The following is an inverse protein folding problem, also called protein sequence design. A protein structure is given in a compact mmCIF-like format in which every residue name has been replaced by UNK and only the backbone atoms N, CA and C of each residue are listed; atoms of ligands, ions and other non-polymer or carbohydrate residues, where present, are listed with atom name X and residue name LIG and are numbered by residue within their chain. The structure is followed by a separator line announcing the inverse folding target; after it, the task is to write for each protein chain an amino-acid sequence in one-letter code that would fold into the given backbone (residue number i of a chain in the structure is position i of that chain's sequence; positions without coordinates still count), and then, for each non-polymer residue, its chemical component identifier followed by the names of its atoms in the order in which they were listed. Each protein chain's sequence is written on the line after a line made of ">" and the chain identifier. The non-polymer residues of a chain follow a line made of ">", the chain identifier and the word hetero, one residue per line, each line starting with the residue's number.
data_IF_571794289626
#
_entry.id   IF_571794289626
#
_cell.length_a   1.000
_cell.length_b   1.000
_cell.length_c   1.000
_cell.angle_alpha   90.00
_cell.angle_beta   90.00
_cell.angle_gamma   90.00
#
_symmetry.space_group_name_H-M   'P 1'
#
loop_
_entity.id
_entity.type
_entity.pdbx_description
1 polymer ?
#
# COMPACT_ATOMS: atom_id res chain seq x y z
N UNK A 1 -76.41 17.71 -0.78
CA UNK A 1 -76.69 17.21 0.74
C UNK A 1 -75.77 16.04 0.62
N UNK A 2 -74.39 15.95 1.86
CA UNK A 2 -73.70 16.95 2.82
C UNK A 2 -72.24 16.66 2.38
N UNK A 3 -71.73 17.83 2.08
CA UNK A 3 -70.52 18.55 2.96
C UNK A 3 -69.43 17.39 3.12
N UNK A 4 -68.30 17.80 2.15
CA UNK A 4 -67.13 17.82 2.49
C UNK A 4 -66.13 18.32 4.47
N UNK A 5 -65.08 17.67 4.38
CA UNK A 5 -64.10 17.69 5.35
C UNK A 5 -63.17 18.06 4.96
N UNK A 6 -62.73 18.89 4.39
CA UNK A 6 -61.01 19.33 4.51
C UNK A 6 -60.46 19.42 5.58
N UNK A 7 -59.13 18.91 5.45
CA UNK A 7 -57.95 19.31 6.42
C UNK A 7 -56.96 19.53 6.03
N UNK A 8 -56.71 20.97 6.08
CA UNK A 8 -55.54 21.55 6.12
C UNK A 8 -54.31 20.90 6.60
N UNK A 9 -53.21 20.44 5.28
CA UNK A 9 -52.18 20.36 5.78
C UNK A 9 -51.76 21.84 6.15
N UNK A 10 -51.33 21.85 7.60
CA UNK A 10 -50.74 23.05 7.81
C UNK A 10 -48.72 22.87 7.82
N UNK A 11 -48.41 23.44 6.75
CA UNK A 11 -47.35 23.48 6.17
C UNK A 11 -46.24 23.63 7.69
N UNK A 12 -45.82 22.70 8.14
CA UNK A 12 -44.53 23.42 9.11
C UNK A 12 -43.62 23.03 8.26
N UNK A 13 -43.25 23.72 7.38
CA UNK A 13 -41.86 24.45 6.87
C UNK A 13 -40.96 24.49 8.28
N UNK A 14 -40.54 23.50 9.00
CA UNK A 14 -39.22 23.47 10.12
C UNK A 14 -38.52 24.86 9.42
N UNK A 15 -37.70 25.79 9.34
CA UNK A 15 -36.59 25.55 9.26
C UNK A 15 -35.52 24.97 9.30
N UNK A 16 -35.63 23.86 8.33
CA UNK A 16 -33.73 23.01 8.23
C UNK A 16 -32.48 24.57 8.52
N UNK A 17 -31.95 24.62 9.84
CA UNK A 17 -31.04 25.29 10.04
C UNK A 17 -29.69 24.81 9.30
N UNK A 18 -29.99 25.47 7.77
CA UNK A 18 -28.57 25.13 7.10
C UNK A 18 -27.02 25.24 7.73
N UNK A 19 -26.53 23.89 7.77
CA UNK A 19 -25.20 23.78 8.05
C UNK A 19 -24.72 24.68 7.18
N UNK A 20 -24.05 26.23 7.36
CA UNK A 20 -22.47 26.38 6.55
C UNK A 20 -21.86 25.22 6.14
N UNK A 21 -21.45 25.79 4.47
CA UNK A 21 -21.01 25.14 3.49
C UNK A 21 -19.24 24.36 4.01
N UNK A 22 -18.49 25.44 4.77
CA UNK A 22 -17.24 24.47 5.25
C UNK A 22 -17.57 23.97 6.70
N UNK A 23 -18.69 23.95 7.38
CA UNK A 23 -18.70 23.12 8.93
C UNK A 23 -19.15 21.78 7.87
N UNK A 24 -19.69 21.70 6.61
CA UNK A 24 -20.14 20.44 6.53
C UNK A 24 -19.03 19.71 5.47
N UNK A 25 -18.38 20.36 4.92
CA UNK A 25 -17.18 19.72 4.60
C UNK A 25 -16.12 19.16 5.86
N UNK A 26 -16.00 19.80 6.33
CA UNK A 26 -15.37 19.65 7.49
C UNK A 26 -16.01 18.21 8.41
N UNK A 27 -16.74 18.08 8.21
CA UNK A 27 -17.74 16.57 8.90
C UNK A 27 -17.65 15.73 7.94
N UNK A 28 -17.98 15.65 6.58
CA UNK A 28 -17.50 14.93 5.70
C UNK A 28 -16.72 14.43 5.28
N UNK A 29 -15.35 15.40 5.72
CA UNK A 29 -13.72 14.90 5.66
C UNK A 29 -13.24 13.50 6.62
N UNK A 30 -14.35 13.60 8.03
CA UNK A 30 -14.10 12.90 9.47
C UNK A 30 -14.79 11.60 8.69
N UNK A 31 -15.47 11.03 8.35
CA UNK A 31 -16.25 10.34 7.87
C UNK A 31 -15.58 8.99 6.96
N UNK A 32 -15.93 7.99 7.54
CA UNK A 32 -14.96 6.95 5.99
C UNK A 32 -15.61 7.10 4.57
N UNK A 33 -14.68 6.42 3.70
CA UNK A 33 -14.53 6.74 2.27
C UNK A 33 -16.03 6.19 2.22
N UNK A 34 -16.85 5.26 2.71
CA UNK A 34 -17.85 4.18 2.35
C UNK A 34 -19.32 5.41 2.87
N UNK A 35 -19.27 5.69 4.15
CA UNK A 35 -20.29 6.77 4.56
C UNK A 35 -20.04 7.90 3.42
N UNK A 36 -19.45 8.66 3.05
CA UNK A 36 -19.13 9.54 1.79
C UNK A 36 -20.13 9.13 0.77
N UNK A 37 -19.31 8.06 0.33
CA UNK A 37 -19.97 7.30 -1.16
C UNK A 37 -21.44 6.89 -0.51
N UNK A 38 -22.13 6.56 0.27
CA UNK A 38 -23.71 6.53 0.08
C UNK A 38 -23.91 8.27 0.31
N UNK A 39 -24.13 9.25 1.12
CA UNK A 39 -24.02 10.73 1.24
C UNK A 39 -24.23 10.97 -0.12
N UNK A 40 -23.16 10.89 -0.86
CA UNK A 40 -23.20 11.07 -2.60
C UNK A 40 -24.71 10.83 -3.47
N UNK A 41 -25.42 10.01 -2.81
CA UNK A 41 -26.99 9.36 -3.52
C UNK A 41 -28.03 10.67 -2.84
N UNK A 42 -27.66 11.00 -1.54
CA UNK A 42 -28.49 11.86 -0.89
C UNK A 42 -28.47 12.85 -1.73
N UNK A 43 -27.85 13.92 -1.92
CA UNK A 43 -27.97 15.09 -2.46
C UNK A 43 -26.63 15.20 -3.74
N UNK A 44 -27.06 16.14 -4.73
CA UNK A 44 -26.44 16.22 -6.02
C UNK A 44 -25.01 17.55 -5.25
N UNK A 45 -25.68 18.28 -4.26
CA UNK A 45 -24.40 19.33 -3.77
C UNK A 45 -23.46 18.21 -2.92
N UNK A 46 -23.80 17.13 -2.41
CA UNK A 46 -22.69 16.39 -1.33
C UNK A 46 -21.88 15.00 -2.44
N UNK A 47 -22.85 15.23 -3.74
CA UNK A 47 -21.89 14.30 -4.66
C UNK A 47 -20.68 15.50 -5.38
N UNK A 48 -21.42 16.52 -5.83
CA UNK A 48 -20.50 17.63 -6.27
C UNK A 48 -19.45 17.99 -5.38
N UNK A 49 -19.71 17.70 -4.04
CA UNK A 49 -18.62 18.71 -2.99
C UNK A 49 -17.57 17.49 -2.59
N UNK A 50 -18.07 16.15 -2.69
CA UNK A 50 -17.18 14.66 -2.54
C UNK A 50 -16.19 14.75 -3.31
N UNK A 51 -16.38 14.74 -4.23
CA UNK A 51 -15.84 14.42 -6.20
C UNK A 51 -14.75 15.43 -6.80
N UNK A 52 -14.79 16.90 -5.88
CA UNK A 52 -14.02 17.53 -6.06
C UNK A 52 -12.24 17.60 -5.94
N UNK A 53 -11.33 18.01 -6.52
CA UNK A 53 -9.73 18.04 -6.43
C UNK A 53 -9.63 17.90 -4.70
N UNK A 54 -10.09 19.12 -4.65
CA UNK A 54 -9.57 19.90 -2.83
C UNK A 54 -10.59 18.93 -1.97
N UNK A 55 -11.26 18.36 -2.20
CA UNK A 55 -12.21 17.70 -0.89
C UNK A 55 -11.37 16.41 -1.07
N UNK A 56 -10.79 15.71 -2.30
CA UNK A 56 -10.55 14.42 -2.10
C UNK A 56 -9.21 14.63 -1.56
N UNK A 57 -8.04 15.35 -1.79
CA UNK A 57 -7.18 15.81 -1.75
C UNK A 57 -7.25 16.03 -0.02
N UNK A 58 -7.94 16.80 0.56
CA UNK A 58 -7.63 17.08 2.01
C UNK A 58 -8.11 15.60 2.96
N UNK A 59 -9.23 14.79 2.00
CA UNK A 59 -10.02 13.65 2.67
C UNK A 59 -8.49 12.57 3.02
N UNK A 60 -7.40 12.92 1.55
CA UNK A 60 -6.30 11.76 1.66
C UNK A 60 -5.54 12.25 3.03
N UNK A 61 -5.32 13.57 3.16
CA UNK A 61 -5.13 14.22 4.59
C UNK A 61 -5.32 13.33 5.95
N UNK A 62 -6.40 13.59 5.58
CA UNK A 62 -7.60 12.87 6.98
C UNK A 62 -7.45 11.41 6.83
N UNK A 63 -7.28 10.45 6.19
CA UNK A 63 -7.57 9.06 5.79
C UNK A 63 -5.83 8.53 6.67
N UNK A 64 -4.50 9.77 6.37
CA UNK A 64 -3.48 9.13 6.17
C UNK A 64 -3.61 9.19 7.97
N UNK A 65 -4.24 9.70 8.63
CA UNK A 65 -4.08 10.07 10.22
C UNK A 65 -5.17 8.62 10.98
N UNK A 66 -5.47 7.71 9.80
CA UNK A 66 -6.27 6.52 10.03
C UNK A 66 -5.70 5.38 9.30
N UNK A 67 -4.48 4.64 9.16
CA UNK A 67 -4.04 3.87 8.11
C UNK A 67 -4.60 2.77 8.23
N UNK A 68 -4.80 1.47 7.67
CA UNK A 68 -5.46 -0.19 8.29
C UNK A 68 -4.05 -0.55 7.40
N UNK A 69 -4.47 -2.41 7.76
CA UNK A 69 -3.45 -3.30 7.47
C UNK A 69 -4.46 -3.63 6.06
N UNK A 70 -4.23 -3.69 4.75
CA UNK A 70 -4.77 -5.01 3.95
C UNK A 70 -4.40 -5.71 4.16
N UNK A 71 -4.91 -7.09 4.36
CA UNK A 71 -4.74 -8.70 4.59
C UNK A 71 -5.61 -9.03 3.20
N UNK A 72 -4.55 -9.75 1.99
CA UNK A 72 -5.16 -10.37 0.93
C UNK A 72 -5.15 -11.95 1.27
N UNK A 73 -6.00 -12.63 0.71
CA UNK A 73 -6.43 -14.28 1.14
C UNK A 73 -6.69 -14.74 -0.35
N UNK A 74 -5.59 -15.22 -0.68
CA UNK A 74 -6.28 -16.19 -2.26
C UNK A 74 -6.92 -17.08 -2.02
N UNK A 75 -8.25 -16.98 -2.56
CA UNK A 75 -9.49 -18.20 -2.94
C UNK A 75 -8.84 -18.95 -4.14
N UNK A 76 -9.77 -19.76 -4.56
CA UNK A 76 -9.58 -20.62 -5.71
C UNK A 76 -9.89 -19.73 -7.14
N UNK A 77 -10.68 -18.94 -6.98
CA UNK A 77 -11.64 -18.09 -8.08
C UNK A 77 -10.80 -16.41 -7.87
N UNK A 78 -11.40 -16.52 -6.71
CA UNK A 78 -10.86 -14.80 -6.39
C UNK A 78 -9.68 -14.58 -5.09
N UNK A 79 -9.15 -13.38 -5.13
CA UNK A 79 -8.27 -12.90 -4.26
C UNK A 79 -9.26 -11.89 -2.94
N UNK A 80 -10.05 -12.14 -2.02
CA UNK A 80 -10.48 -11.73 -0.54
C UNK A 80 -9.21 -10.99 0.04
N UNK A 81 -10.07 -9.49 -0.17
CA UNK A 81 -9.10 -8.35 0.93
C UNK A 81 -9.93 -8.12 1.76
N UNK A 82 -8.92 -8.14 3.20
CA UNK A 82 -9.50 -7.68 4.11
C UNK A 82 -8.91 -6.30 4.52
N UNK A 83 -9.72 -5.42 4.74
CA UNK A 83 -9.16 -3.57 5.43
C UNK A 83 -9.29 -3.89 6.99
N UNK A 84 -8.31 -4.08 8.19
CA UNK A 84 -8.04 -3.77 9.11
C UNK A 84 -7.52 -3.17 9.93
N UNK A 85 -8.42 -2.19 10.15
CA UNK A 85 -7.80 -0.66 10.73
C UNK A 85 -6.64 -1.03 11.68
N UNK A 86 -5.75 0.47 12.05
CA UNK A 86 -4.72 -0.23 12.94
C UNK A 86 -4.95 0.09 14.15
N UNK A 87 -6.14 0.53 14.60
CA UNK A 87 -6.96 1.52 15.95
C UNK A 87 -7.09 0.65 17.09
N UNK A 88 -6.20 1.41 17.69
CA UNK A 88 -6.09 1.11 19.23
C UNK A 88 -4.87 0.47 20.12
N UNK A 89 -3.75 0.85 20.72
CA UNK A 89 -2.69 0.02 20.90
C UNK A 89 -3.32 -1.03 22.50
N UNK A 90 -4.44 -0.52 22.65
CA UNK A 90 -4.83 -1.62 23.69
C UNK A 90 -6.01 -2.51 23.16
N UNK A 91 -6.39 -2.81 21.90
CA UNK A 91 -6.94 -3.79 21.25
C UNK A 91 -6.22 -4.67 21.03
N UNK A 92 -6.63 -5.82 21.89
CA UNK A 92 -6.27 -7.29 21.29
C UNK A 92 -7.04 -7.83 20.75
N UNK A 93 -8.24 -7.26 20.00
CA UNK A 93 -9.13 -8.32 19.30
C UNK A 93 -10.09 -7.11 18.29
N UNK A 94 -10.48 -6.89 16.74
CA UNK A 94 -11.10 -6.62 16.27
C UNK A 94 -12.12 -7.21 15.50
N UNK A 95 -13.19 -6.79 15.39
CA UNK A 95 -14.31 -7.60 14.40
C UNK A 95 -15.17 -7.25 13.78
N UNK A 96 -14.35 -5.49 13.71
CA UNK A 96 -14.89 -4.95 12.14
C UNK A 96 -13.62 -5.45 11.02
N UNK A 97 -14.17 -5.72 10.20
CA UNK A 97 -14.13 -6.13 8.75
C UNK A 97 -14.56 -5.24 7.94
N UNK A 98 -13.16 -4.89 7.07
CA UNK A 98 -14.12 -4.78 5.29
C UNK A 98 -13.48 -5.59 4.13
N UNK A 99 -14.90 -6.24 3.49
CA UNK A 99 -14.40 -7.32 2.29
C UNK A 99 -14.08 -6.96 1.00
N UNK A 100 -14.15 -6.87 0.39
CA UNK A 100 -13.94 -6.74 -1.27
C UNK A 100 -12.76 -8.05 -2.06
N UNK A 101 -13.50 -8.30 -2.93
CA UNK A 101 -12.76 -9.30 -4.00
C UNK A 101 -12.48 -8.61 -5.53
N UNK A 102 -11.15 -9.22 -5.88
CA UNK A 102 -10.90 -9.00 -7.17
C UNK A 102 -10.79 -10.60 -7.58
N UNK A 103 -11.17 -10.56 -8.71
CA UNK A 103 -10.35 -11.74 -9.73
C UNK A 103 -9.30 -12.23 -9.73
N UNK A 104 -8.98 -13.45 -9.49
CA UNK A 104 -7.77 -13.91 -9.74
C UNK A 104 -7.13 -13.85 -11.08
N UNK A 105 -7.94 -13.89 -12.31
CA UNK A 105 -7.01 -13.17 -13.48
C UNK A 105 -6.71 -12.42 -13.62
N UNK A 106 -6.91 -11.00 -12.92
CA UNK A 106 -6.28 -10.03 -12.81
C UNK A 106 -4.94 -10.14 -11.81
N UNK A 107 -4.50 -10.91 -10.89
CA UNK A 107 -3.49 -11.20 -10.20
C UNK A 107 -2.85 -12.52 -10.53
N UNK A 108 -2.52 -12.58 -12.02
CA UNK A 108 -2.12 -13.54 -13.52
C UNK A 108 -1.00 -14.51 -12.67
N UNK A 109 -0.05 -13.95 -11.65
CA UNK A 109 1.15 -14.64 -11.32
C UNK A 109 1.40 -14.30 -9.58
N UNK A 110 1.99 -15.58 -9.04
CA UNK A 110 2.41 -15.81 -7.75
C UNK A 110 3.40 -14.84 -7.75
N UNK A 111 4.84 -14.65 -8.49
CA UNK A 111 5.55 -14.47 -8.91
C UNK A 111 6.14 -12.38 -8.56
N UNK A 112 4.81 -11.81 -8.59
CA UNK A 112 4.73 -10.75 -8.87
C UNK A 112 3.58 -10.11 -8.42
N UNK A 113 3.41 -10.21 -6.77
CA UNK A 113 2.51 -9.99 -5.88
C UNK A 113 2.98 -7.80 -4.91
N UNK A 114 2.60 -7.01 -5.14
CA UNK A 114 3.41 -5.58 -5.11
C UNK A 114 3.45 -5.57 -3.53
N UNK A 115 4.11 -5.31 -2.91
CA UNK A 115 4.63 -5.24 -0.85
C UNK A 115 3.69 -4.22 -0.62
N UNK A 116 3.12 -2.94 -1.15
CA UNK A 116 3.13 -1.66 -1.22
C UNK A 116 1.97 -1.50 -1.06
N UNK A 117 0.80 -0.68 -0.20
CA UNK A 117 -0.22 0.50 -0.61
C UNK A 117 0.59 1.55 -0.87
N UNK A 118 -0.04 2.72 -2.00
CA UNK A 118 0.74 3.39 -2.22
C UNK A 118 -0.08 5.33 -1.77
N UNK A 119 -0.28 5.81 -0.57
CA UNK A 119 -1.18 6.33 -0.74
C UNK A 119 -2.74 6.02 -1.18
N UNK A 120 -3.00 5.10 -0.77
CA UNK A 120 -4.41 4.07 -1.05
C UNK A 120 -4.68 3.87 -2.11
N UNK A 121 -3.91 3.34 -3.12
CA UNK A 121 -3.78 2.74 -4.51
C UNK A 121 -2.72 1.01 -4.31
N UNK A 122 -3.01 -0.11 -5.31
CA UNK A 122 -2.28 -1.01 -5.10
C UNK A 122 -2.02 -1.18 -6.54
N UNK A 123 -0.79 -1.23 -6.83
CA UNK A 123 -0.21 -2.15 -8.16
C UNK A 123 -0.81 -3.13 -8.04
N UNK A 124 -1.21 -3.86 -9.39
CA UNK A 124 -0.78 -5.25 -9.85
C UNK A 124 -0.44 -5.63 -11.18
N UNK A 125 0.19 -6.64 -11.27
CA UNK A 125 0.88 -7.11 -12.46
C UNK A 125 1.06 -8.34 -12.63
N UNK A 126 1.04 -8.43 -14.23
CA UNK A 126 1.55 -10.33 -13.88
C UNK A 126 2.67 -10.24 -15.29
N UNK A 127 3.65 -9.10 -15.01
CA UNK A 127 4.97 -8.92 -16.06
C UNK A 127 4.08 -8.93 -17.39
N UNK A 128 2.94 -8.84 -17.75
CA UNK A 128 2.22 -8.08 -19.10
C UNK A 128 1.51 -7.01 -18.67
N UNK A 129 0.76 -7.04 -18.08
CA UNK A 129 -0.20 -5.82 -17.83
C UNK A 129 0.29 -5.08 -16.24
N UNK A 130 0.07 -3.33 -16.49
CA UNK A 130 0.09 -3.19 -15.22
C UNK A 130 -1.27 -3.02 -14.79
N UNK A 131 -1.91 -3.08 -14.05
CA UNK A 131 -2.96 -2.57 -13.21
C UNK A 131 -3.16 -2.02 -11.95
N UNK A 132 -4.24 -0.95 -11.79
CA UNK A 132 -3.72 -0.12 -10.60
C UNK A 132 -5.25 0.06 -10.19
N UNK A 133 -5.41 -0.73 -8.45
CA UNK A 133 -6.61 -0.80 -7.88
C UNK A 133 -6.74 0.22 -6.66
N UNK A 134 -8.46 0.67 -7.10
CA UNK A 134 -8.88 1.18 -6.02
C UNK A 134 -9.48 0.42 -4.63
N UNK A 135 -8.62 0.37 -3.33
CA UNK A 135 -9.69 -0.56 -2.51
C UNK A 135 -11.00 -0.18 -2.48
N UNK A 136 -10.55 1.21 -1.61
CA UNK A 136 -12.42 1.69 -1.35
C UNK A 136 -13.00 2.57 -2.13
N UNK A 137 -12.62 2.41 -3.37
CA UNK A 137 -13.86 2.54 -4.37
C UNK A 137 -14.12 1.05 -5.44
N UNK A 138 -13.22 0.16 -4.56
CA UNK A 138 -13.52 -0.96 -5.55
C UNK A 138 -13.31 -0.86 -6.87
N UNK A 139 -12.59 -0.12 -7.43
CA UNK A 139 -12.31 0.34 -9.30
C UNK A 139 -11.01 -0.26 -9.23
N UNK A 140 -11.02 -1.00 -10.51
CA UNK A 140 -9.46 -0.94 -10.81
C UNK A 140 -9.49 -0.18 -12.44
N UNK A 141 -8.27 -0.55 -12.91
CA UNK A 141 -7.93 0.30 -14.42
C UNK A 141 -6.57 -0.52 -14.82
N UNK A 142 -6.67 -1.03 -16.20
CA UNK A 142 -5.49 -1.66 -17.13
C UNK A 142 -5.11 -0.75 -17.89
N UNK A 143 -3.43 0.16 -17.30
CA UNK A 143 -3.49 1.03 -18.06
C UNK A 143 -3.07 0.41 -19.52
N UNK A 144 -2.85 1.81 -20.61
CA UNK A 144 -2.63 0.83 -22.19
C UNK A 144 -1.20 0.53 -22.02
N UNK A 145 -0.41 -0.67 -22.87
CA UNK A 145 0.60 -1.56 -22.76
C UNK A 145 1.70 -0.61 -22.94
N UNK A 146 2.69 -0.91 -21.86
CA UNK A 146 4.11 -0.08 -21.98
C UNK A 146 4.61 -0.66 -23.35
N UNK A 147 5.11 0.18 -24.44
CA UNK A 147 6.55 -0.33 -25.38
C UNK A 147 7.61 -0.88 -24.88
N UNK A 148 8.00 -1.19 -23.75
CA UNK A 148 8.90 -2.37 -22.96
C UNK A 148 8.77 -3.77 -23.77
N UNK A 149 10.08 -4.45 -23.60
CA UNK A 149 9.83 -5.79 -24.29
C UNK A 149 9.29 -6.51 -22.67
N UNK A 150 8.44 -7.60 -23.31
CA UNK A 150 8.22 -8.22 -21.75
C UNK A 150 9.04 -9.70 -22.14
N UNK A 151 9.08 -10.00 -20.65
CA UNK A 151 8.35 -9.46 -19.05
C UNK A 151 9.14 -8.39 -18.70
N UNK A 152 7.96 -7.39 -18.39
CA UNK A 152 8.39 -6.42 -17.79
C UNK A 152 8.33 -6.18 -16.49
N UNK A 153 8.75 -5.29 -15.56
CA UNK A 153 8.56 -5.11 -14.16
C UNK A 153 7.72 -3.31 -13.89
N UNK A 154 6.80 -3.33 -13.17
CA UNK A 154 5.83 -2.21 -12.79
C UNK A 154 5.87 -1.46 -11.46
N UNK A 155 6.67 -0.75 -11.38
CA UNK A 155 6.60 0.46 -9.82
C UNK A 155 6.13 1.06 -9.38
N UNK A 156 5.27 1.33 -8.94
CA UNK A 156 4.19 2.69 -8.53
C UNK A 156 4.67 3.40 -7.51
N UNK A 157 4.95 4.56 -7.60
CA UNK A 157 5.29 6.05 -7.33
C UNK A 157 4.00 7.08 -6.61
N UNK A 158 5.02 7.55 -6.26
CA UNK A 158 3.53 8.84 -5.20
C UNK A 158 4.51 9.83 -5.04
N UNK A 159 4.33 11.36 -5.91
CA UNK A 159 5.06 12.30 -5.26
C UNK A 159 4.56 13.37 -4.30
N UNK A 160 4.64 12.88 -3.15
CA UNK A 160 3.43 13.89 -2.04
C UNK A 160 3.55 15.62 -2.35
N UNK A 161 4.57 16.42 -3.11
CA UNK A 161 4.86 17.53 -3.48
C UNK A 161 4.03 18.08 -4.18
N UNK A 162 4.05 17.11 -5.62
CA UNK A 162 3.46 17.73 -6.88
C UNK A 162 2.14 16.62 -6.85
N UNK A 163 1.93 15.95 -6.21
CA UNK A 163 0.44 15.06 -5.73
C UNK A 163 0.37 14.17 -7.07
N UNK A 164 1.00 13.53 -7.44
CA UNK A 164 1.33 13.07 -8.77
C UNK A 164 1.62 11.24 -8.62
N UNK A 165 0.74 10.51 -9.59
CA UNK A 165 1.45 9.01 -9.21
C UNK A 165 2.12 8.72 -10.24
N UNK A 166 2.81 8.03 -10.11
CA UNK A 166 3.66 7.60 -11.58
C UNK A 166 3.95 5.89 -11.19
N UNK A 167 3.90 5.34 -12.94
CA UNK A 167 4.24 4.32 -13.00
C UNK A 167 5.63 3.84 -13.49
N UNK A 168 6.58 3.14 -12.83
CA UNK A 168 7.93 3.15 -13.55
C UNK A 168 8.05 1.43 -14.55
N UNK A 169 8.01 1.67 -15.85
CA UNK A 169 8.08 0.54 -16.49
C UNK A 169 9.15 0.08 -17.38
N UNK A 170 10.13 -1.17 -16.62
CA UNK A 170 11.61 -1.62 -17.19
C UNK A 170 10.90 -3.55 -17.68
N UNK A 171 11.98 -3.57 -18.52
CA UNK A 171 11.89 -4.97 -18.95
C UNK A 171 13.17 -6.02 -18.05
N UNK A 172 12.79 -6.71 -17.66
CA UNK A 172 13.14 -7.81 -16.95
C UNK A 172 14.68 -8.67 -17.87
N UNK A 173 14.43 -8.72 -19.02
CA UNK A 173 15.27 -9.48 -20.35
C UNK A 173 16.52 -8.37 -20.87
N UNK A 174 15.84 -7.26 -20.93
CA UNK A 174 16.77 -6.29 -21.54
C UNK A 174 17.42 -4.82 -20.97
N UNK A 175 18.80 -5.34 -21.03
CA UNK A 175 19.21 -4.30 -20.35
C UNK A 175 19.35 -2.85 -20.32
N UNK A 176 19.55 -2.65 -21.88
CA UNK A 176 19.80 -1.81 -22.98
C UNK A 176 18.64 -1.10 -23.51
N UNK A 177 17.47 -1.54 -22.70
CA UNK A 177 15.79 -0.60 -23.17
C UNK A 177 15.75 0.31 -22.17
N UNK A 178 15.87 1.38 -23.10
CA UNK A 178 15.09 2.69 -21.87
C UNK A 178 13.98 2.52 -20.48
N UNK A 179 14.22 2.61 -19.74
CA UNK A 179 12.30 2.35 -18.86
C UNK A 179 11.08 3.66 -19.21
N UNK A 180 9.98 3.28 -19.30
CA UNK A 180 9.10 4.05 -19.74
C UNK A 180 8.32 4.38 -18.24
N UNK A 181 7.69 5.82 -18.41
CA UNK A 181 6.74 6.31 -17.27
C UNK A 181 5.63 6.64 -17.94
N UNK A 182 4.44 6.72 -16.97
CA UNK A 182 3.21 6.71 -16.89
C UNK A 182 2.95 7.90 -15.64
N UNK A 183 2.32 8.55 -16.19
CA UNK A 183 1.98 9.68 -15.02
C UNK A 183 0.39 9.68 -14.69
N UNK A 184 -0.40 8.98 -13.73
CA UNK A 184 -1.78 8.66 -13.83
C UNK A 184 -2.83 10.14 -13.73
N UNK A 185 -3.35 10.17 -14.62
CA UNK A 185 -4.22 12.16 -14.18
C UNK A 185 -4.65 11.83 -16.36
N UNK A 186 -4.94 13.23 -16.13
CA UNK A 186 -5.81 13.48 -17.83
C UNK A 186 -4.82 13.74 -18.98
N UNK A 187 -3.31 12.99 -19.13
CA UNK A 187 -2.52 13.31 -19.96
C UNK A 187 -1.87 12.23 -19.65
N UNK A 188 -2.56 11.20 -20.32
CA UNK A 188 -2.16 9.73 -20.20
C UNK A 188 -1.40 9.40 -21.73
N UNK A 189 -0.39 9.07 -21.28
CA UNK A 189 0.71 8.21 -22.15
C UNK A 189 1.98 7.46 -21.67
N UNK A 190 2.59 6.75 -22.29
CA UNK A 190 3.74 5.87 -21.83
C UNK A 190 4.83 7.32 -22.58
N UNK A 191 5.61 7.58 -21.69
CA UNK A 191 7.07 8.25 -22.38
C UNK A 191 8.03 7.21 -22.24
N UNK A 192 9.33 7.71 -22.52
CA UNK A 192 10.65 7.12 -22.65
C UNK A 192 11.25 7.93 -21.43
N UNK A 193 12.12 7.26 -21.27
CA UNK A 193 12.81 8.24 -19.99
C UNK A 193 14.29 7.75 -20.44
N UNK A 194 14.87 8.80 -21.03
CA UNK A 194 16.29 8.93 -22.02
C UNK A 194 17.86 9.09 -21.71
N UNK A 195 17.40 9.59 -20.76
CA UNK A 195 18.72 10.13 -19.88
C UNK A 195 18.66 9.16 -18.22
N UNK A 196 20.01 9.18 -17.87
CA UNK A 196 19.99 8.89 -16.05
C UNK A 196 19.77 7.84 -16.03
N UNK A 197 19.14 6.76 -16.76
CA UNK A 197 18.95 5.54 -15.70
C UNK A 197 19.90 4.63 -16.05
N UNK A 198 20.54 3.86 -15.17
CA UNK A 198 21.88 3.11 -15.05
C UNK A 198 21.38 2.05 -15.60
N UNK A 199 22.58 1.44 -16.56
CA UNK A 199 22.74 0.23 -16.90
C UNK A 199 22.36 -1.06 -16.22
N UNK A 200 21.00 -1.44 -16.25
CA UNK A 200 21.24 -2.61 -14.84
C UNK A 200 20.32 -3.60 -15.40
N UNK A 201 19.74 -5.03 -14.54
CA UNK A 201 19.39 -5.72 -14.35
C UNK A 201 18.44 -5.98 -13.34
N UNK A 202 17.14 -5.71 -13.24
CA UNK A 202 15.95 -6.09 -12.06
C UNK A 202 16.18 -7.67 -11.73
N UNK A 203 16.31 -7.39 -9.86
CA UNK A 203 16.06 -8.82 -9.89
C UNK A 203 14.74 -9.38 -10.10
N UNK A 204 14.16 -10.72 -10.32
CA UNK A 204 13.32 -11.48 -10.74
C UNK A 204 12.49 -11.24 -9.50
N UNK A 205 12.42 -11.37 -8.42
CA UNK A 205 11.52 -11.28 -7.04
C UNK A 205 11.40 -10.18 -6.98
N UNK A 206 11.86 -8.95 -7.55
CA UNK A 206 11.15 -7.89 -7.19
C UNK A 206 10.58 -6.98 -6.17
N UNK A 207 12.24 -6.94 -5.25
CA UNK A 207 12.01 -6.42 -3.90
C UNK A 207 12.06 -4.55 -4.30
N UNK A 208 10.98 -4.15 -4.03
CA UNK A 208 11.17 -2.81 -4.10
C UNK A 208 10.18 -1.85 -2.96
N UNK A 209 10.20 -0.59 -3.09
CA UNK A 209 9.36 0.14 -2.02
C UNK A 209 9.07 1.71 -2.36
N UNK A 210 7.97 2.37 -2.41
CA UNK A 210 7.88 3.60 -2.26
C UNK A 210 7.87 4.39 -1.31
N UNK A 211 9.09 4.99 -0.55
CA UNK A 211 9.59 5.88 0.49
C UNK A 211 9.52 7.07 0.34
N UNK A 212 8.75 7.97 0.85
CA UNK A 212 8.48 9.51 0.71
C UNK A 212 9.39 10.17 -0.72
N UNK A 213 8.17 9.59 -1.81
CA UNK A 213 8.43 10.29 -3.00
C UNK A 213 10.00 9.58 -3.72
N UNK A 214 10.47 8.58 -3.30
CA UNK A 214 11.42 7.62 -4.26
C UNK A 214 10.83 6.55 -3.84
N UNK A 215 10.87 5.54 -5.27
CA UNK A 215 11.14 4.08 -5.07
C UNK A 215 12.31 3.42 -4.93
N UNK A 216 12.40 2.91 -4.74
CA UNK A 216 13.97 2.29 -3.89
C UNK A 216 13.53 0.61 -4.68
N UNK A 217 14.40 0.32 -5.49
CA UNK A 217 14.26 -1.45 -5.60
C UNK A 217 15.81 -1.78 -6.29
N UNK A 218 15.78 -3.21 -5.53
CA UNK A 218 16.70 -4.10 -6.01
C UNK A 218 17.17 -4.85 -7.55
N UNK A 219 17.90 -4.16 -7.92
CA UNK A 219 19.57 -4.84 -9.19
C UNK A 219 19.56 -6.03 -8.89
N UNK A 220 20.88 -5.92 -9.74
CA UNK A 220 21.73 -7.11 -10.02
C UNK A 220 22.75 -6.80 -9.76
N UNK A 221 23.60 -7.69 -8.89
CA UNK A 221 25.00 -7.95 -8.40
C UNK A 221 25.13 -6.93 -7.23
N UNK A 222 23.72 -7.03 -5.91
CA UNK A 222 23.45 -6.74 -4.93
C UNK A 222 23.70 -5.03 -4.80
N UNK A 223 23.17 -4.17 -6.01
CA UNK A 223 23.22 -2.62 -5.89
C UNK A 223 21.77 -2.58 -5.72
N UNK A 224 21.08 -0.92 -4.90
CA UNK A 224 20.01 -0.61 -4.85
C UNK A 224 19.62 0.44 -6.07
N UNK A 225 18.66 0.61 -6.71
CA UNK A 225 18.59 1.73 -7.39
C UNK A 225 17.21 2.54 -7.02
N UNK A 226 17.55 3.66 -7.03
CA UNK A 226 16.38 4.71 -6.40
C UNK A 226 15.52 5.65 -7.39
N UNK A 227 14.28 5.70 -7.73
CA UNK A 227 13.91 7.12 -8.55
C UNK A 227 13.47 7.77 -7.82
N UNK A 228 13.80 9.35 -8.09
CA UNK A 228 12.66 10.06 -7.61
C UNK A 228 11.88 9.94 -8.77
N UNK A 229 10.26 10.06 -7.58
CA UNK A 229 9.36 10.06 -8.34
C UNK A 229 8.69 11.25 -9.07
N UNK A 230 9.07 12.76 -8.42
CA UNK A 230 9.01 14.25 -8.55
C UNK A 230 10.13 14.11 -10.41
N UNK A 231 11.29 14.72 -9.80
CA UNK A 231 12.38 15.15 -10.88
C UNK A 231 12.53 13.72 -11.90
N UNK A 232 12.15 12.68 -11.54
CA UNK A 232 12.19 11.11 -12.90
C UNK A 232 13.83 10.67 -12.56
N UNK A 233 15.08 11.05 -12.06
CA UNK A 233 15.88 11.10 -11.95
C UNK A 233 16.52 9.44 -10.77
N UNK A 234 17.03 8.72 -11.87
CA UNK A 234 17.64 7.77 -11.18
C UNK A 234 19.43 7.71 -10.03
N UNK A 235 19.08 7.13 -8.84
CA UNK A 235 20.56 7.20 -8.16
C UNK A 235 20.68 5.47 -8.02
N UNK A 236 21.92 5.85 -7.93
CA UNK A 236 22.89 4.12 -7.25
C UNK A 236 23.05 4.23 -6.02
N UNK A 237 22.73 2.98 -5.32
CA UNK A 237 23.30 3.09 -4.02
C UNK A 237 23.73 1.77 -3.44
N UNK A 238 25.34 1.77 -3.18
CA UNK A 238 26.09 0.65 -2.94
C UNK A 238 25.09 0.27 -1.30
N UNK A 239 25.19 -1.37 -1.29
CA UNK A 239 24.90 -2.00 -0.19
C UNK A 239 25.87 -2.44 0.36
N UNK A 240 25.58 -2.14 1.86
CA UNK A 240 27.19 -2.19 3.05
C UNK A 240 27.05 -4.03 3.58
N UNK A 241 28.52 -4.14 3.35
CA UNK A 241 28.78 -5.64 3.48
C UNK A 241 28.06 -6.26 4.45
N UNK A 242 27.60 -6.89 4.17
CA UNK A 242 25.96 -7.52 5.51
C UNK A 242 26.77 -9.09 5.53
N UNK A 243 27.72 -9.54 4.78
CA UNK A 243 28.20 -10.84 5.22
C UNK A 243 27.09 -11.81 4.36
N UNK A 244 26.50 -11.28 3.98
CA UNK A 244 25.10 -11.76 2.83
C UNK A 244 24.37 -11.45 1.79
N UNK A 245 24.22 -12.31 0.93
CA UNK A 245 23.83 -11.31 -0.18
C UNK A 245 22.05 -11.15 -0.46
N UNK A 246 21.47 -10.16 -0.87
CA UNK A 246 20.00 -10.04 -0.77
C UNK A 246 19.05 -11.22 -1.96
N UNK A 247 19.97 -11.40 -2.55
CA UNK A 247 19.56 -12.72 -3.57
C UNK A 247 19.09 -14.18 -3.36
N UNK A 248 20.20 -14.40 -1.95
CA UNK A 248 19.99 -15.59 -1.41
C UNK A 248 19.48 -15.75 -0.79
N UNK A 249 19.29 -14.69 0.28
CA UNK A 249 17.70 -14.77 1.55
C UNK A 249 16.53 -14.23 1.41
N UNK A 250 15.43 -14.71 2.39
CA UNK A 250 14.38 -13.93 2.33
C UNK A 250 14.53 -12.34 3.23
N UNK A 251 14.74 -11.41 1.91
CA UNK A 251 15.08 -10.07 2.61
C UNK A 251 14.07 -8.86 2.25
N UNK A 252 13.97 -7.75 2.43
CA UNK A 252 12.90 -6.71 2.03
C UNK A 252 13.54 -5.49 2.12
N UNK A 253 12.67 -4.00 1.87
CA UNK A 253 12.79 -2.81 2.15
C UNK A 253 11.74 -2.69 3.52
N UNK A 254 11.77 -1.43 4.45
CA UNK A 254 11.13 -1.15 5.03
C UNK A 254 11.32 0.13 5.49
N UNK A 255 10.47 0.64 5.66
CA UNK A 255 10.69 2.48 6.12
C UNK A 255 10.86 2.09 7.93
N UNK A 256 12.08 3.16 7.76
CA UNK A 256 12.74 3.51 9.42
C UNK A 256 12.82 4.83 9.38
N UNK A 257 12.05 5.32 10.74
CA UNK A 257 12.18 6.51 10.93
C UNK A 257 12.01 7.76 9.21
N UNK A 258 11.40 7.39 8.85
CA UNK A 258 10.99 8.12 6.54
C UNK A 258 12.52 7.77 5.90
N UNK A 259 13.21 6.88 6.49
CA UNK A 259 14.57 6.79 5.93
C UNK A 259 14.25 5.13 5.39
N UNK A 260 15.26 4.56 3.91
CA UNK A 260 15.53 3.41 3.70
C UNK A 260 15.95 2.41 4.36
N UNK A 261 15.10 1.36 5.38
CA UNK A 261 15.97 0.02 5.70
C UNK A 261 16.16 -0.92 4.74
N UNK A 262 17.09 -1.62 5.18
CA UNK A 262 17.02 -3.64 5.07
C UNK A 262 16.64 -4.25 5.84
N UNK A 263 16.29 -5.45 5.85
CA UNK A 263 16.12 -6.22 6.80
C UNK A 263 16.53 -7.80 6.19
N UNK A 264 17.14 -8.83 6.68
CA UNK A 264 16.44 -10.12 6.65
C UNK A 264 15.78 -11.24 7.41
N UNK A 265 14.70 -11.78 7.32
CA UNK A 265 14.11 -12.52 7.75
C UNK A 265 14.59 -14.08 8.11
N UNK A 266 15.73 -14.50 7.91
CA UNK A 266 16.97 -15.47 8.26
C UNK A 266 17.03 -15.39 9.43
N UNK A 267 17.28 -14.26 9.64
CA UNK A 267 17.85 -13.80 11.51
C UNK A 267 16.84 -13.87 12.24
N UNK A 268 15.25 -13.29 11.74
CA UNK A 268 14.05 -13.69 12.62
C UNK A 268 14.08 -15.11 13.16
N UNK A 269 13.83 -16.49 12.25
CA UNK A 269 14.11 -17.62 12.78
C UNK A 269 15.01 -17.92 14.02
N UNK A 270 15.99 -17.09 14.20
CA UNK A 270 16.93 -17.11 15.28
C UNK A 270 16.47 -16.18 15.99
N UNK A 271 15.35 -15.47 16.52
CA UNK A 271 14.93 -14.90 17.40
C UNK A 271 15.62 -13.25 17.35
N UNK A 272 16.65 -13.27 16.36
CA UNK A 272 16.98 -11.91 16.24
C UNK A 272 16.16 -10.95 14.89
N UNK A 273 16.60 -9.84 14.62
CA UNK A 273 16.50 -7.99 13.83
C UNK A 273 17.63 -7.73 13.18
N UNK A 274 18.09 -7.73 11.94
CA UNK A 274 19.32 -6.87 11.76
C UNK A 274 18.79 -5.62 11.16
N UNK A 275 18.77 -4.73 10.88
CA UNK A 275 18.20 -3.47 10.19
C UNK A 275 19.39 -2.69 9.52
N UNK A 276 19.59 -2.58 8.84
CA UNK A 276 20.79 -1.60 7.95
C UNK A 276 20.15 -0.31 7.19
N UNK A 277 20.30 0.69 7.58
CA UNK A 277 19.62 2.12 7.36
C UNK A 277 20.34 2.93 6.76
N UNK A 278 19.95 3.47 5.64
CA UNK A 278 20.28 4.34 4.73
C UNK A 278 20.07 5.63 5.62
N UNK A 279 21.92 5.73 5.64
CA UNK A 279 22.05 7.50 6.46
C UNK A 279 22.20 8.51 5.43
N UNK A 280 22.95 8.25 4.44
CA UNK A 280 23.29 8.78 3.35
C UNK A 280 23.23 8.36 2.11
N UNK A 281 22.18 8.83 1.15
CA UNK A 281 22.39 7.69 -0.23
C UNK A 281 23.33 8.44 -1.34
N UNK A 282 23.97 9.22 -1.59
CA UNK A 282 24.83 9.56 -1.89
C UNK A 282 25.91 9.24 -1.82
N UNK A 283 26.69 9.15 -0.65
CA UNK A 283 28.14 8.74 0.15
C UNK A 283 27.91 7.18 -0.03
N UNK A 284 26.52 6.43 0.42
CA UNK A 284 26.51 5.26 0.77
C UNK A 284 26.46 4.66 1.84
N UNK A 285 26.16 5.76 2.84
CA UNK A 285 26.57 5.17 3.99
C UNK A 285 25.49 4.88 4.96
N UNK A 286 25.98 3.53 5.55
CA UNK A 286 24.37 2.45 6.63
C UNK A 286 25.19 2.96 8.02
N UNK A 287 23.79 2.80 8.78
CA UNK A 287 23.95 2.16 10.03
C UNK A 287 23.62 0.84 10.17
N UNK A 288 23.70 0.20 11.24
CA UNK A 288 23.07 -1.44 11.62
C UNK A 288 22.95 -0.87 12.77
N UNK A 289 21.37 -1.70 13.26
CA UNK A 289 20.66 -1.84 14.07
C UNK A 289 20.23 -3.51 14.49
N UNK A 290 20.71 -3.70 15.37
CA UNK A 290 20.38 -5.28 16.31
C UNK A 290 19.56 -5.09 17.39
N UNK A 291 18.20 -6.47 17.17
CA UNK A 291 17.17 -6.54 18.36
C UNK A 291 17.41 -7.65 18.59
N UNK A 292 16.56 -8.13 19.33
CA UNK A 292 16.14 -9.77 19.81
C UNK A 292 14.48 -9.60 19.50
N UNK A 293 14.25 -10.61 19.00
CA UNK A 293 12.58 -10.50 19.00
C UNK A 293 12.11 -11.26 20.07
N UNK A 294 11.07 -10.55 21.21
CA UNK A 294 11.13 -11.14 23.03
C UNK A 294 9.51 -11.98 22.73
N UNK A 295 8.88 -12.11 20.99
CA UNK A 295 7.83 -12.84 21.01
C UNK A 295 8.47 -14.30 20.28
N UNK A 296 9.96 -14.27 20.05
CA UNK A 296 10.48 -15.82 19.52
C UNK A 296 10.73 -16.73 20.78
N UNK A 297 10.03 -17.52 21.44
CA UNK A 297 10.35 -18.26 22.62
C UNK A 297 10.94 -19.55 21.27
N UNK A 298 12.15 -19.95 22.73
CA UNK A 298 12.96 -21.42 21.77
C UNK A 298 12.41 -22.24 22.76
N UNK A 299 11.99 -23.02 22.41
CA UNK A 299 11.77 -24.31 23.52
C UNK A 299 12.73 -25.74 22.53
N UNK A 300 13.99 -25.54 23.42
CA UNK A 300 14.77 -26.85 23.02
C UNK A 300 15.45 -26.19 21.49
N UNK A 301 15.59 -27.13 20.62
CA UNK A 301 16.35 -27.22 19.33
C UNK A 301 14.61 -26.61 18.21
N UNK A 302 13.54 -26.55 18.78
CA UNK A 302 12.46 -26.45 18.05
C UNK A 302 11.83 -24.84 17.94
N UNK A 303 11.52 -24.10 16.92
CA UNK A 303 11.29 -22.96 16.65
C UNK A 303 9.84 -23.19 16.74
N UNK A 304 8.75 -22.34 17.60
CA UNK A 304 7.40 -23.04 17.77
C UNK A 304 6.36 -22.12 17.06
N UNK A 305 7.27 -21.16 16.41
CA UNK A 305 6.26 -19.91 15.62
C UNK A 305 7.37 -19.33 14.21
N UNK A 306 7.42 -19.62 13.28
CA UNK A 306 7.73 -18.89 12.33
C UNK A 306 7.10 -17.58 12.37
N UNK A 307 8.02 -16.11 11.60
CA UNK A 307 7.01 -15.18 11.67
C UNK A 307 7.89 -14.43 10.48
N UNK A 308 7.16 -14.27 9.71
CA UNK A 308 7.55 -12.98 8.64
C UNK A 308 7.56 -11.58 9.28
N UNK A 309 8.64 -10.40 8.84
CA UNK A 309 8.51 -9.20 8.92
C UNK A 309 7.95 -8.57 7.48
N UNK A 310 6.32 -8.19 7.58
CA UNK A 310 5.42 -7.95 6.19
C UNK A 310 5.48 -6.39 6.31
N UNK A 311 6.06 -5.61 6.96
CA UNK A 311 5.79 -4.24 7.44
C UNK A 311 6.24 -3.47 8.23
N UNK A 312 5.71 -2.13 8.08
CA UNK A 312 6.21 -1.28 9.28
C UNK A 312 4.55 -0.57 9.84
N UNK A 313 4.27 0.03 10.51
CA UNK A 313 3.12 1.18 10.78
C UNK A 313 3.80 2.55 10.38
N UNK A 314 2.79 3.20 10.26
CA UNK A 314 3.09 4.78 10.02
C UNK A 314 3.83 5.18 11.56
N UNK A 315 3.54 4.79 12.19
CA UNK A 315 4.70 5.28 14.27
C UNK A 315 6.16 4.18 14.07
N UNK A 316 6.36 3.02 13.18
CA UNK A 316 7.73 2.50 12.84
C UNK A 316 7.43 1.26 13.99
N UNK A 317 6.30 0.63 14.26
CA UNK A 317 6.46 -0.68 14.83
C UNK A 317 6.82 -1.41 13.26
N UNK A 318 7.12 -2.41 13.53
CA UNK A 318 7.27 -3.69 12.81
C UNK A 318 6.24 -4.76 12.62
N UNK A 319 5.77 -5.08 11.72
CA UNK A 319 4.23 -6.06 11.45
C UNK A 319 5.01 -7.19 11.23
N UNK A 320 5.26 -8.25 11.65
CA UNK A 320 5.51 -9.43 12.01
C UNK A 320 3.66 -10.44 11.80
N UNK A 321 4.35 -11.30 10.32
CA UNK A 321 2.58 -12.11 10.28
C UNK A 321 3.12 -13.72 10.49
N UNK A 322 2.42 -14.26 11.06
CA UNK A 322 2.87 -15.94 10.82
C UNK A 322 2.96 -16.50 9.62
N UNK A 323 3.88 -17.30 9.34
CA UNK A 323 4.19 -18.09 8.00
C UNK A 323 3.43 -18.96 7.84
N UNK A 324 2.62 -19.44 8.71
CA UNK A 324 1.92 -20.81 8.94
C UNK A 324 0.56 -20.83 9.86
N UNK A 325 -0.89 -21.07 9.89
CA UNK A 325 -1.41 -20.67 10.92
C UNK A 325 -2.82 -22.03 10.35
N UNK A 326 -2.48 -22.60 11.27
CA UNK A 326 -4.12 -23.43 11.81
C UNK A 326 -4.65 -23.00 12.89
N UNK A 327 -5.08 -21.70 12.76
CA UNK A 327 -5.39 -21.16 13.62
C UNK A 327 -6.22 -19.78 13.57
N UNK A 328 -6.98 -18.99 14.64
CA UNK A 328 -6.85 -17.63 14.18
C UNK A 328 -6.08 -16.39 13.61
N UNK A 329 -6.28 -15.91 12.61
CA UNK A 329 -5.53 -14.52 11.73
C UNK A 329 -5.38 -13.66 12.95
N UNK A 330 -3.57 -13.53 12.98
CA UNK A 330 -3.38 -12.65 14.06
C UNK A 330 -1.67 -11.68 13.55
N UNK A 331 -1.85 -10.52 13.91
CA UNK A 331 -0.65 -9.67 13.75
C UNK A 331 0.04 -9.52 14.93
N UNK A 332 1.38 -8.98 14.96
CA UNK A 332 2.40 -8.89 16.07
C UNK A 332 3.03 -7.58 15.92
N UNK A 333 2.94 -6.34 16.45
CA UNK A 333 3.53 -5.57 16.81
C UNK A 333 4.47 -5.17 17.56
N UNK A 334 5.64 -4.58 16.74
CA UNK A 334 7.11 -4.58 17.52
C UNK A 334 7.32 -3.30 17.41
N UNK A 335 7.36 -2.64 18.27
CA UNK A 335 7.76 -1.61 18.60
C UNK A 335 9.93 -1.84 18.94
N UNK A 336 10.61 -1.26 17.90
CA UNK A 336 12.18 -1.53 18.03
C UNK A 336 12.45 -0.65 19.03
N UNK A 337 12.06 0.46 19.40
CA UNK A 337 13.20 1.67 19.95
C UNK A 337 12.25 1.58 21.69
N UNK A 338 10.71 0.86 21.70
CA UNK A 338 10.72 0.88 23.50
C UNK A 338 10.58 -0.45 23.87
N UNK A 339 10.78 -1.54 23.22
CA UNK A 339 10.87 -2.96 23.08
C UNK A 339 9.93 -3.67 23.28
N UNK A 340 8.65 -3.28 22.97
CA UNK A 340 7.32 -3.13 23.26
C UNK A 340 6.95 -4.07 22.17
N UNK A 341 6.07 -5.82 22.51
CA UNK A 341 5.20 -5.89 21.91
C UNK A 341 3.75 -5.79 21.88
N UNK A 342 2.85 -5.91 20.91
CA UNK A 342 1.45 -6.16 21.04
C UNK A 342 0.99 -7.14 20.15
N UNK A 343 0.11 -7.96 20.53
CA UNK A 343 -0.46 -9.12 19.59
C UNK A 343 -2.15 -8.86 19.08
N UNK A 344 -2.38 -8.77 17.82
CA UNK A 344 -3.63 -8.69 17.77
C UNK A 344 -4.59 -9.10 16.68
N UNK A 345 -5.85 -9.66 17.29
CA UNK A 345 -6.14 -10.89 16.38
C UNK A 345 -7.16 -10.30 15.84
N UNK A 346 -7.30 -10.84 14.79
CA UNK A 346 -8.47 -10.37 13.74
C UNK A 346 -9.52 -11.37 13.40
N UNK A 347 -10.55 -11.47 13.81
CA UNK A 347 -11.75 -12.76 14.10
C UNK A 347 -12.44 -12.50 12.10
N UNK A 348 -12.88 -13.56 11.85
CA UNK A 348 -13.25 -13.74 10.89
C UNK A 348 -12.78 -13.73 9.53
N UNK A 349 -11.75 -14.42 9.31
CA UNK A 349 -10.26 -14.18 8.50
C UNK A 349 -10.52 -15.58 8.19
N UNK A 350 -10.33 -16.36 9.08
CA UNK A 350 -10.44 -17.62 8.83
C UNK A 350 -8.76 -18.44 9.02
N UNK A 351 -8.73 -19.44 8.17
CA UNK A 351 -7.34 -20.48 7.88
C UNK A 351 -6.95 -19.65 7.33
N UNK A 352 -5.35 -19.37 7.62
CA UNK A 352 -4.41 -19.03 6.74
C UNK A 352 -3.64 -19.53 6.05
N UNK A 353 -4.23 -20.06 4.24
CA UNK A 353 -3.01 -20.61 3.68
C UNK A 353 -1.85 -20.38 3.54
N UNK A 354 -0.98 -20.71 2.67
CA UNK A 354 0.29 -20.60 2.29
C UNK A 354 0.22 -19.39 1.24
N UNK A 355 1.22 -18.28 1.24
CA UNK A 355 0.86 -17.16 0.31
C UNK A 355 -0.31 -16.17 0.50
N UNK A 356 -0.78 -15.70 1.66
CA UNK A 356 -0.98 -14.43 2.10
C UNK A 356 -0.48 -12.74 1.61
N UNK A 357 -0.58 -11.75 1.44
CA UNK A 357 0.32 -10.84 0.72
C UNK A 357 -0.62 -9.73 1.68
N UNK A 358 0.55 -8.62 2.40
CA UNK A 358 -0.53 -7.88 3.60
C UNK A 358 -0.02 -6.49 2.96
N UNK A 359 -0.79 -5.52 2.68
CA UNK A 359 -0.48 -3.99 2.28
C UNK A 359 -0.86 -3.36 3.91
N UNK A 360 0.34 -3.58 4.17
CA UNK A 360 0.44 -2.30 5.66
C UNK A 360 0.62 -0.62 5.70
N UNK A 361 -0.02 0.07 6.03
CA UNK A 361 -0.31 1.70 6.09
C UNK A 361 -1.55 2.18 4.45
N UNK A 362 -2.06 1.07 4.19
CA UNK A 362 -3.46 1.55 3.28
C UNK A 362 -3.93 2.62 3.83
N UNK A 363 -4.25 3.60 3.14
CA UNK A 363 -5.55 4.94 3.35
C UNK A 363 -6.56 5.04 2.89
N UNK A 364 -8.01 5.02 2.87
CA UNK A 364 -8.78 5.08 1.96
C UNK A 364 -8.38 6.50 1.11
N UNK A 365 -8.85 6.25 -0.36
CA UNK A 365 -8.56 7.25 -1.11
C UNK A 365 -10.21 7.30 -2.14
N UNK A 366 -10.68 8.59 -2.12
CA UNK A 366 -11.38 9.23 -3.31
C UNK A 366 -10.98 9.24 -4.52
N UNK A 367 -9.97 9.25 -5.00
CA UNK A 367 -9.47 9.16 -6.22
C UNK A 367 -10.33 8.14 -7.37
N UNK A 368 -11.10 8.34 -7.90
CA UNK A 368 -11.64 8.01 -8.71
C UNK A 368 -10.59 7.29 -9.77
N UNK A 369 -10.76 5.97 -10.21
CA UNK A 369 -9.91 5.43 -12.03
C UNK A 369 -10.80 5.48 -12.99
N UNK A 370 -12.19 5.22 -12.69
CA UNK A 370 -12.71 4.96 -13.96
C UNK A 370 -12.75 5.81 -15.37
N UNK A 371 -12.33 7.21 -14.98
CA UNK A 371 -12.20 8.70 -15.33
C UNK A 371 -10.79 8.81 -16.17
N UNK A 372 -9.62 7.72 -15.85
CA UNK A 372 -8.55 7.67 -15.77
C UNK A 372 -8.12 7.68 -17.36
N UNK A 373 -8.59 6.62 -17.61
CA UNK A 373 -8.50 5.89 -19.26
C UNK A 373 -9.50 7.15 -20.38
N UNK A 374 -10.74 7.59 -20.07
CA UNK A 374 -11.24 8.19 -20.77
C UNK A 374 -11.08 9.77 -20.88
N UNK A 375 -9.70 9.84 -22.08
CA UNK A 375 -10.01 11.14 -22.41
C UNK A 375 -11.31 11.66 -23.29
N UNK A 376 -11.88 12.69 -23.91
CA UNK A 376 -12.60 13.63 -24.80
C UNK A 376 -12.32 12.78 -25.87
#
# INVERSE_FOLDING_TARGET
>A
METEKERSYEDRTESFVSLPLDLTIDILLRLPAKSIGRLRCVSKLWSTMTTTSSFVKSFSVHSSARPSLIFCKNGEEKCVFYSLPHHHPRAEKYLHKEETSLPLSIITNENYIPHQSIHGLIPFGNFECVIIWNPTLKQHVTLPQPKVSKPFISLLGYDPIGDEYKVLCMSLRNKGENPQIFTLGPRESWRTIIQDSPSHVIFYKAIWRCINGVVYYLAARDTIVSFDVRSEKFGVIQIPNMGWRLRTLPCGFIRHRGRLALFSNTSSLFGRISLWILEDAEKHEWSRKDSYLPFVTRKGSITLSFFTLSGETVDDELIYLPMFAGGPFYAIYYDLERNRVRKVEYEGIGEIEFRSHCFPNHIESLMSLNNLLTAP
#
